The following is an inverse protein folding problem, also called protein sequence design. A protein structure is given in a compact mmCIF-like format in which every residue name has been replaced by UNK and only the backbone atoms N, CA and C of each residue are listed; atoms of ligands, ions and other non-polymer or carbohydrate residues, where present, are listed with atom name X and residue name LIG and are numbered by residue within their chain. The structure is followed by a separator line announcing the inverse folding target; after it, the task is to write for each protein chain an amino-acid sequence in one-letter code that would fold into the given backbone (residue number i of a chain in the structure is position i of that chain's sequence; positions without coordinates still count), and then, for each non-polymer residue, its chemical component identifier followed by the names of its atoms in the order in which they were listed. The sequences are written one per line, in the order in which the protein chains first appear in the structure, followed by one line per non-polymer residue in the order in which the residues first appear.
data_IF_226479999797
#
_entry.id   IF_226479999797
#
_cell.length_a   1.000
_cell.length_b   1.000
_cell.length_c   1.000
_cell.angle_alpha   90.00
_cell.angle_beta   90.00
_cell.angle_gamma   90.00
#
_symmetry.space_group_name_H-M   'P 1'
#
loop_
_entity.id
_entity.type
_entity.pdbx_description
1 polymer ?
#
# COMPACT_ATOMS: atom_id res chain seq x y z
N UNK A 1 31.25 23.71 27.11
CA UNK A 1 30.42 23.25 28.16
C UNK A 1 28.85 22.52 27.59
N UNK A 2 29.65 21.27 27.40
CA UNK A 2 29.21 19.92 26.99
C UNK A 2 27.43 19.36 27.48
N UNK A 3 26.54 20.11 27.04
CA UNK A 3 25.48 19.38 27.73
C UNK A 3 25.34 17.75 27.59
N UNK A 4 25.40 17.65 28.98
CA UNK A 4 24.62 15.73 28.89
C UNK A 4 23.25 15.83 28.67
N UNK A 5 23.48 15.08 26.98
CA UNK A 5 22.25 14.65 26.73
C UNK A 5 22.29 13.31 27.16
N UNK A 6 20.71 12.91 28.43
CA UNK A 6 20.40 11.83 28.38
C UNK A 6 20.79 10.78 27.33
N UNK A 7 20.94 9.44 27.60
CA UNK A 7 21.32 8.73 26.22
C UNK A 7 19.83 8.34 25.07
N UNK A 8 19.12 8.81 25.77
CA UNK A 8 17.69 8.23 25.23
C UNK A 8 17.88 9.56 23.75
N UNK A 9 17.88 10.67 24.19
CA UNK A 9 18.19 11.98 23.01
C UNK A 9 19.41 11.97 21.88
N UNK A 10 19.94 11.39 22.82
CA UNK A 10 21.24 10.82 21.26
C UNK A 10 21.15 9.87 20.18
N UNK A 11 20.30 8.51 20.72
CA UNK A 11 19.76 7.60 20.26
C UNK A 11 18.38 7.86 19.55
N UNK A 12 17.61 8.88 19.87
CA UNK A 12 16.46 9.87 18.78
C UNK A 12 17.36 10.20 17.81
N UNK A 13 18.20 11.23 18.45
CA UNK A 13 18.81 11.70 17.24
C UNK A 13 19.64 11.08 16.11
N UNK A 14 19.91 10.33 16.15
CA UNK A 14 20.78 8.87 15.15
C UNK A 14 19.72 8.60 14.59
N UNK A 15 18.36 7.45 15.11
CA UNK A 15 17.29 7.43 14.40
C UNK A 15 16.47 8.33 13.52
N UNK A 16 16.49 9.48 13.54
CA UNK A 16 15.39 10.35 13.23
C UNK A 16 16.46 10.94 11.77
N UNK A 17 17.86 10.64 12.23
CA UNK A 17 18.89 11.15 10.97
C UNK A 17 19.04 10.64 9.68
N UNK A 18 18.22 9.26 10.28
CA UNK A 18 18.65 8.07 9.05
C UNK A 18 17.16 8.22 8.06
N UNK A 19 16.55 8.65 8.98
CA UNK A 19 15.26 8.25 8.52
C UNK A 19 14.73 9.73 7.13
N UNK A 20 14.97 11.08 7.70
CA UNK A 20 15.36 12.19 7.09
C UNK A 20 16.42 12.51 7.30
N UNK A 21 17.44 12.59 6.33
CA UNK A 21 18.45 13.35 7.44
C UNK A 21 18.43 14.59 6.65
N UNK A 22 17.47 15.47 5.59
CA UNK A 22 17.46 16.26 4.89
C UNK A 22 16.27 17.15 6.03
N UNK A 23 15.94 17.14 7.13
CA UNK A 23 15.03 17.40 7.97
C UNK A 23 15.79 17.68 9.59
N UNK A 24 15.81 18.19 10.32
CA UNK A 24 15.75 18.20 11.78
C UNK A 24 14.59 17.89 12.85
N UNK A 25 13.15 18.26 11.91
CA UNK A 25 11.84 18.20 12.77
C UNK A 25 11.18 16.80 12.02
N UNK A 26 10.56 16.13 12.56
CA UNK A 26 10.14 15.06 12.10
C UNK A 26 8.42 15.40 11.44
N UNK A 27 8.13 16.66 12.16
CA UNK A 27 6.86 17.08 11.51
C UNK A 27 7.33 17.69 10.01
N UNK A 28 8.08 18.75 10.01
CA UNK A 28 8.45 19.23 8.59
C UNK A 28 8.55 18.02 7.73
N UNK A 29 9.70 17.19 8.51
CA UNK A 29 9.57 16.03 7.56
C UNK A 29 8.56 15.17 7.10
N UNK A 30 7.40 14.86 7.55
CA UNK A 30 6.45 14.08 7.30
C UNK A 30 5.63 15.24 6.38
N UNK A 31 5.35 16.67 6.41
CA UNK A 31 5.06 17.24 5.77
C UNK A 31 5.91 17.70 4.19
N UNK A 32 6.65 17.50 3.87
CA UNK A 32 7.71 17.62 3.07
C UNK A 32 7.10 16.06 2.51
N UNK A 33 7.54 15.25 3.16
CA UNK A 33 7.11 13.64 2.22
C UNK A 33 5.47 13.60 1.77
N UNK A 34 4.84 14.19 2.74
CA UNK A 34 3.20 14.42 2.47
C UNK A 34 3.30 14.85 0.61
N UNK A 35 4.13 16.31 0.60
CA UNK A 35 3.52 17.40 -0.13
C UNK A 35 3.95 16.92 -1.76
N UNK A 36 5.13 16.05 -1.29
CA UNK A 36 6.11 15.01 -2.60
C UNK A 36 5.15 13.93 -3.53
N UNK A 37 4.79 12.93 -2.55
CA UNK A 37 3.71 12.36 -2.83
C UNK A 37 2.71 12.24 -3.29
N UNK A 38 1.81 13.78 -2.72
CA UNK A 38 0.80 14.35 -3.00
C UNK A 38 1.50 14.20 -4.28
N UNK A 39 2.19 15.34 -5.03
CA UNK A 39 2.19 16.11 -6.25
C UNK A 39 2.28 14.47 -7.38
N UNK A 40 3.52 13.36 -6.71
CA UNK A 40 3.92 12.54 -7.46
C UNK A 40 1.88 11.37 -7.59
N UNK A 41 1.84 11.35 -6.72
CA UNK A 41 0.46 10.94 -6.73
C UNK A 41 -0.71 11.62 -7.42
N UNK A 42 -1.13 12.98 -7.72
CA UNK A 42 -1.57 13.86 -8.39
C UNK A 42 -0.76 13.54 -10.04
N UNK A 43 0.39 13.77 -10.34
CA UNK A 43 0.48 13.32 -11.52
C UNK A 43 0.14 12.12 -12.31
N UNK A 44 0.47 11.43 -11.14
CA UNK A 44 -0.10 9.35 -11.94
C UNK A 44 -1.74 9.38 -11.62
N UNK A 45 -2.58 10.10 -11.29
CA UNK A 45 -3.97 9.77 -11.32
C UNK A 45 -4.23 10.93 -12.07
N UNK A 46 -4.23 11.85 -12.11
CA UNK A 46 -4.53 12.67 -13.60
C UNK A 46 -4.69 12.13 -14.66
N UNK A 47 -3.90 10.97 -15.22
CA UNK A 47 -4.02 10.74 -16.33
C UNK A 47 -5.05 9.41 -16.55
N UNK A 48 -4.93 8.81 -15.55
CA UNK A 48 -5.87 7.36 -15.20
C UNK A 48 -7.11 7.97 -15.43
N UNK A 49 -7.09 8.51 -14.66
CA UNK A 49 -9.38 9.29 -14.58
C UNK A 49 -9.36 10.84 -15.69
N UNK A 50 -8.29 10.96 -16.24
CA UNK A 50 -8.88 11.88 -17.89
C UNK A 50 -9.01 10.80 -18.56
N UNK A 51 -7.86 10.36 -19.20
CA UNK A 51 -7.87 9.23 -20.46
C UNK A 51 -9.43 8.66 -20.26
N UNK A 52 -10.06 8.00 -19.67
CA UNK A 52 -11.20 7.14 -19.52
C UNK A 52 -12.39 8.59 -20.03
N UNK A 53 -12.41 9.83 -19.17
CA UNK A 53 -13.42 10.92 -19.35
C UNK A 53 -13.30 11.22 -20.61
N UNK A 54 -12.11 11.48 -21.65
CA UNK A 54 -11.83 11.44 -22.61
C UNK A 54 -12.46 11.09 -23.87
N UNK A 55 -12.36 9.83 -23.16
CA UNK A 55 -12.71 8.27 -24.52
C UNK A 55 -13.97 7.92 -24.06
N UNK A 56 -14.61 7.81 -22.93
CA UNK A 56 -15.84 7.55 -22.61
C UNK A 56 -16.88 8.84 -22.67
N UNK A 57 -16.27 10.31 -22.30
CA UNK A 57 -17.36 11.08 -22.32
C UNK A 57 -17.93 11.03 -21.28
N UNK A 58 -17.15 10.72 -19.62
CA UNK A 58 -17.81 10.86 -19.04
C UNK A 58 -17.61 11.89 -17.89
N UNK A 59 -18.41 12.12 -16.77
CA UNK A 59 -18.04 13.18 -16.32
C UNK A 59 -16.87 13.31 -15.64
N UNK A 60 -15.61 13.76 -15.67
CA UNK A 60 -14.37 14.07 -14.92
C UNK A 60 -14.54 14.03 -13.76
N UNK A 61 -13.75 13.25 -12.26
CA UNK A 61 -14.04 13.48 -11.38
C UNK A 61 -13.01 14.08 -10.27
N UNK A 62 -12.68 15.18 -10.68
CA UNK A 62 -11.31 15.95 -9.57
C UNK A 62 -11.10 16.13 -8.46
N UNK A 63 -12.52 15.84 -7.82
CA UNK A 63 -12.42 15.23 -6.39
C UNK A 63 -11.69 14.28 -5.83
N UNK A 64 -12.26 13.18 -7.45
CA UNK A 64 -11.47 11.49 -6.57
C UNK A 64 -9.96 11.81 -7.36
N UNK A 65 -9.35 12.65 -8.07
CA UNK A 65 -8.22 12.50 -7.94
C UNK A 65 -7.75 13.29 -6.89
N UNK A 66 -7.72 14.64 -6.51
CA UNK A 66 -7.54 14.95 -4.86
C UNK A 66 -7.05 13.91 -3.68
N UNK A 67 -8.90 13.33 -3.78
CA UNK A 67 -8.81 12.19 -2.36
C UNK A 67 -7.66 11.54 -2.64
N UNK A 68 -7.50 10.55 -3.71
CA UNK A 68 -6.68 9.51 -4.05
C UNK A 68 -5.13 10.13 -4.27
N UNK A 69 -4.99 11.39 -4.18
CA UNK A 69 -4.11 11.74 -4.15
C UNK A 69 -3.25 12.15 -2.67
N UNK A 70 -4.18 12.80 -1.87
CA UNK A 70 -4.07 12.92 -0.68
C UNK A 70 -3.96 11.58 0.05
N UNK A 71 -4.88 10.42 -0.08
CA UNK A 71 -4.64 9.51 0.84
C UNK A 71 -2.89 8.67 0.65
N UNK A 72 -2.94 9.26 -0.64
CA UNK A 72 -1.06 8.89 -0.64
C UNK A 72 -0.78 9.40 0.10
N UNK A 73 -0.15 10.54 -0.38
CA UNK A 73 0.29 11.73 0.79
C UNK A 73 0.16 11.39 2.46
N UNK A 74 -0.72 11.49 2.76
CA UNK A 74 -1.40 11.04 4.14
C UNK A 74 -0.59 9.71 4.32
N UNK A 75 -0.83 8.36 3.54
CA UNK A 75 -0.26 7.27 4.09
C UNK A 75 1.53 7.39 4.31
N UNK A 76 2.24 8.31 3.16
CA UNK A 76 3.70 8.14 3.48
C UNK A 76 3.93 9.11 4.30
N UNK A 77 3.30 10.42 4.81
CA UNK A 77 3.56 11.49 5.58
C UNK A 77 3.49 10.32 7.16
N UNK A 78 2.38 10.16 7.22
CA UNK A 78 2.05 9.28 8.04
C UNK A 78 2.60 8.29 8.92
N UNK A 79 3.11 7.45 7.86
CA UNK A 79 4.17 6.44 8.22
C UNK A 79 6.05 6.69 8.61
N UNK A 80 6.05 7.94 7.68
CA UNK A 80 7.29 8.65 8.13
C UNK A 80 7.54 9.32 10.01
N UNK A 81 5.91 9.78 10.46
CA UNK A 81 6.49 9.99 11.48
C UNK A 81 5.97 8.87 12.65
N UNK A 82 5.42 7.77 12.06
CA UNK A 82 4.76 6.16 12.75
C UNK A 82 5.85 6.27 13.22
N UNK A 83 7.18 5.55 12.21
CA UNK A 83 8.79 4.89 12.48
C UNK A 83 9.23 5.62 13.89
N UNK A 84 9.29 7.45 13.45
CA UNK A 84 10.09 7.90 14.50
C UNK A 84 9.43 7.83 15.84
N UNK A 85 8.08 7.63 15.84
CA UNK A 85 7.23 7.62 17.17
C UNK A 85 7.79 6.34 17.68
N UNK A 86 7.40 4.94 16.77
CA UNK A 86 7.83 3.81 17.54
C UNK A 86 9.02 3.38 18.05
N UNK A 87 10.00 4.55 17.12
CA UNK A 87 11.29 4.02 17.93
C UNK A 87 11.88 4.67 18.86
N UNK A 88 10.89 5.80 19.00
CA UNK A 88 11.41 6.24 20.39
C UNK A 88 10.69 6.19 21.47
N UNK A 89 8.72 4.89 21.40
CA UNK A 89 8.62 3.92 22.17
C UNK A 89 9.69 2.89 22.61
N UNK A 90 10.27 2.77 21.39
CA UNK A 90 11.29 1.05 22.07
C UNK A 90 12.73 1.51 22.28
N UNK A 91 12.37 2.82 23.14
CA UNK A 91 14.43 3.11 23.29
C UNK A 91 15.28 3.34 22.62
N UNK A 92 14.92 3.44 21.28
CA UNK A 92 16.06 3.74 19.95
C UNK A 92 16.42 2.48 19.49
N UNK A 93 15.98 1.60 19.57
CA UNK A 93 16.19 -0.06 19.31
C UNK A 93 15.36 0.01 18.19
N UNK A 94 16.88 -0.46 16.96
CA UNK A 94 15.95 -0.63 15.24
C UNK A 94 15.47 -2.09 15.45
N UNK A 95 14.49 -2.68 15.76
CA UNK A 95 13.34 -4.03 15.74
C UNK A 95 12.98 -3.92 13.94
N UNK A 96 12.80 -4.40 13.15
CA UNK A 96 12.52 -5.00 11.76
C UNK A 96 10.71 -4.78 12.03
N UNK A 97 10.44 -5.32 13.13
CA UNK A 97 9.11 -5.13 13.61
C UNK A 97 8.89 -3.77 13.53
N UNK A 98 9.21 -2.97 14.05
CA UNK A 98 8.69 -1.29 14.35
C UNK A 98 8.33 -0.87 12.64
N UNK A 99 8.84 -0.71 11.05
CA UNK A 99 8.26 -0.32 10.08
C UNK A 99 7.27 -1.39 9.80
N UNK A 100 7.39 -2.60 10.16
CA UNK A 100 5.89 -3.68 10.16
C UNK A 100 4.71 -2.71 10.43
N UNK A 101 4.91 -2.29 12.10
CA UNK A 101 4.22 -1.96 13.15
C UNK A 101 3.43 -0.48 12.13
N UNK A 102 4.50 0.68 11.91
CA UNK A 102 4.21 1.94 11.58
C UNK A 102 3.46 1.70 10.20
N UNK A 103 3.92 0.84 9.18
CA UNK A 103 3.50 0.89 8.59
C UNK A 103 1.40 0.26 8.16
N UNK A 104 1.42 -0.79 8.90
CA UNK A 104 0.39 -0.94 10.00
C UNK A 104 -0.88 0.24 9.84
N UNK A 105 -0.05 1.14 11.02
CA UNK A 105 -1.03 1.69 11.37
C UNK A 105 -1.21 2.98 10.70
N UNK A 106 -0.06 3.33 9.71
CA UNK A 106 -0.30 4.44 8.75
C UNK A 106 -1.24 4.31 7.44
N UNK A 107 -1.44 2.95 7.25
CA UNK A 107 -2.20 2.20 6.12
C UNK A 107 -3.72 2.17 7.13
N UNK A 108 -3.93 1.93 7.93
CA UNK A 108 -5.16 2.15 8.77
C UNK A 108 -5.96 3.49 8.73
N UNK A 109 -5.02 4.39 8.91
CA UNK A 109 -5.13 5.48 9.41
C UNK A 109 -5.92 6.18 8.01
N UNK A 110 -4.80 5.56 6.75
CA UNK A 110 -4.83 6.69 5.83
C UNK A 110 -5.50 6.31 4.83
N UNK A 111 -6.20 4.49 4.99
CA UNK A 111 -7.05 4.17 4.21
C UNK A 111 -8.76 4.41 4.35
N UNK A 112 -8.91 5.35 5.31
CA UNK A 112 -10.36 6.01 6.01
C UNK A 112 -10.83 7.37 5.01
N UNK A 113 -9.44 7.69 4.40
CA UNK A 113 -9.51 9.19 3.32
C UNK A 113 -9.89 8.66 2.08
N UNK A 114 -9.61 7.34 1.54
CA UNK A 114 -10.23 6.55 0.45
C UNK A 114 -12.09 6.30 0.35
N UNK A 115 -12.44 6.31 -0.89
CA UNK A 115 -13.63 5.86 -1.02
C UNK A 115 -14.25 4.61 -0.36
N UNK A 116 -15.01 4.33 0.09
CA UNK A 116 -15.53 2.63 0.48
C UNK A 116 -15.40 1.94 -0.44
N UNK A 117 -16.15 1.77 -1.81
CA UNK A 117 -16.17 1.27 -3.11
C UNK A 117 -14.51 0.68 -3.16
N UNK A 118 -13.47 1.56 -3.34
CA UNK A 118 -12.43 1.42 -3.70
C UNK A 118 -11.45 0.82 -2.38
N UNK A 119 -12.14 0.98 -1.26
CA UNK A 119 -10.78 0.52 -0.20
C UNK A 119 -10.98 -1.34 -0.50
N UNK A 120 -11.81 -1.97 -0.57
CA UNK A 120 -11.63 -3.54 -0.50
C UNK A 120 -10.62 -3.81 -1.54
N UNK A 121 -11.29 -3.47 -2.95
CA UNK A 121 -10.08 -3.47 -4.17
C UNK A 121 -9.03 -3.04 -3.55
N UNK A 122 -8.82 -1.93 -3.13
CA UNK A 122 -6.91 -1.62 -2.90
C UNK A 122 -6.40 -2.82 -1.74
N UNK A 123 -6.85 -2.79 -0.95
CA UNK A 123 -6.61 -3.66 0.75
C UNK A 123 -6.33 -4.86 -0.27
N UNK A 124 -7.29 -5.59 -0.91
CA UNK A 124 -6.88 -6.74 -1.17
C UNK A 124 -5.41 -6.88 -2.56
N UNK A 125 -5.74 -6.05 -3.04
CA UNK A 125 -4.23 -6.00 -3.78
C UNK A 125 -3.48 -5.92 -3.12
N UNK A 126 -3.45 -4.66 -1.73
CA UNK A 126 -1.80 -4.52 -1.45
C UNK A 126 -1.79 -5.91 -0.40
N UNK A 127 -2.61 -6.66 -0.21
CA UNK A 127 -2.70 -7.89 0.33
C UNK A 127 -2.18 -9.03 -0.26
N UNK A 128 -1.95 -9.06 -1.73
CA UNK A 128 -1.51 -10.34 -2.39
C UNK A 128 -0.26 -9.45 -2.66
N UNK A 129 0.26 -8.44 -2.98
CA UNK A 129 1.43 -7.62 -2.92
C UNK A 129 2.28 -7.84 -1.89
N UNK A 130 1.84 -7.85 -0.63
CA UNK A 130 2.44 -8.15 0.92
C UNK A 130 2.67 -9.69 0.98
N UNK A 131 1.82 -10.14 0.45
CA UNK A 131 1.88 -12.02 0.64
C UNK A 131 3.38 -12.48 -0.13
N UNK A 132 3.12 -11.77 -1.19
CA UNK A 132 4.41 -11.85 -2.38
C UNK A 132 5.16 -11.73 -1.82
N UNK A 133 5.82 -10.54 -1.27
CA UNK A 133 6.77 -10.10 -1.33
C UNK A 133 7.20 -11.12 0.79
N UNK A 134 6.19 -11.22 1.66
CA UNK A 134 6.29 -12.02 2.69
C UNK A 134 7.12 -13.54 2.23
N UNK A 135 5.97 -14.29 0.90
CA UNK A 135 6.90 -15.38 0.77
C UNK A 135 8.57 -15.42 0.48
N UNK A 136 8.85 -14.44 -0.86
CA UNK A 136 10.09 -13.97 -0.86
C UNK A 136 11.05 -14.29 0.59
N UNK A 137 10.47 -13.02 0.94
CA UNK A 137 11.65 -12.99 2.55
C UNK A 137 11.57 -14.24 3.13
N UNK A 138 10.74 -14.71 3.29
CA UNK A 138 10.67 -16.48 3.95
C UNK A 138 11.86 -17.20 3.13
N UNK A 139 11.59 -17.41 1.74
CA UNK A 139 12.21 -18.07 0.92
C UNK A 139 14.07 -17.61 0.90
N UNK A 140 14.22 -16.07 1.04
CA UNK A 140 15.54 -16.03 1.54
C UNK A 140 15.93 -16.35 2.55
N UNK A 141 15.51 -16.36 4.02
CA UNK A 141 15.61 -16.64 4.89
C UNK A 141 15.54 -18.29 5.29
N UNK A 142 15.69 -19.28 4.51
CA UNK A 142 14.84 -20.36 4.34
C UNK A 142 13.99 -20.92 4.45
N UNK A 143 13.08 -20.64 5.00
CA UNK A 143 11.19 -20.59 5.49
C UNK A 143 10.86 -21.14 4.66
N UNK A 144 10.91 -20.88 3.49
CA UNK A 144 9.69 -20.92 2.59
C UNK A 144 10.68 -21.86 1.20
N UNK A 145 10.26 -22.65 0.50
CA UNK A 145 10.41 -23.44 -0.97
C UNK A 145 10.85 -21.92 -1.56
N UNK A 146 11.98 -22.03 -2.65
CA UNK A 146 12.06 -21.61 -3.94
C UNK A 146 11.41 -22.64 -4.59
N UNK A 147 10.27 -22.03 -5.84
CA UNK A 147 9.23 -22.99 -6.53
C UNK A 147 9.72 -21.73 -7.94
N UNK A 148 10.67 -22.69 -8.94
CA UNK A 148 10.75 -21.99 -10.35
C UNK A 148 9.52 -21.90 -11.16
N UNK A 149 8.99 -20.70 -11.24
CA UNK A 149 8.01 -20.32 -12.01
C UNK A 149 6.53 -20.32 -11.10
N UNK A 150 6.91 -20.48 -9.80
CA UNK A 150 5.60 -20.68 -8.60
C UNK A 150 4.85 -19.98 -9.07
N UNK A 151 4.64 -18.72 -9.80
CA UNK A 151 3.57 -17.46 -9.73
C UNK A 151 2.58 -18.30 -10.58
N UNK A 152 2.97 -19.14 -11.78
CA UNK A 152 2.28 -19.76 -13.15
C UNK A 152 1.50 -20.70 -12.22
N UNK A 153 1.74 -21.45 -10.97
CA UNK A 153 1.31 -22.44 -10.68
C UNK A 153 0.01 -21.96 -9.69
N UNK A 154 0.24 -20.94 -8.90
CA UNK A 154 -0.31 -19.88 -8.01
C UNK A 154 -1.91 -19.27 -9.28
N UNK A 155 -1.61 -18.95 -10.56
CA UNK A 155 -2.27 -18.40 -11.22
C UNK A 155 -3.28 -19.63 -12.09
N UNK A 156 -2.30 -20.66 -12.13
CA UNK A 156 -3.28 -22.24 -12.60
C UNK A 156 -4.09 -22.65 -11.64
N UNK A 157 -4.04 -22.10 -10.39
CA UNK A 157 -5.04 -22.96 -9.21
C UNK A 157 -5.72 -21.58 -9.18
N UNK A 158 -5.51 -20.82 -9.39
CA UNK A 158 -6.60 -19.32 -9.22
C UNK A 158 -7.36 -19.72 -10.50
N UNK A 159 -7.17 -19.70 -11.88
CA UNK A 159 -8.05 -19.76 -13.11
C UNK A 159 -9.01 -21.07 -12.95
N UNK A 160 -8.29 -22.42 -12.38
CA UNK A 160 -9.04 -23.28 -12.40
C UNK A 160 -10.37 -23.26 -11.25
N UNK A 161 -10.22 -22.51 -10.12
CA UNK A 161 -11.09 -22.21 -9.35
C UNK A 161 -12.41 -21.36 -9.30
N UNK A 162 -11.86 -20.67 -10.58
CA UNK A 162 -12.46 -19.35 -10.66
C UNK A 162 -13.44 -19.95 -12.55
N UNK A 163 -13.12 -21.05 -12.84
CA UNK A 163 -14.02 -21.87 -14.01
C UNK A 163 -14.26 -22.60 -13.16
N UNK A 164 -14.08 -23.01 -12.36
CA UNK A 164 -15.22 -24.79 -11.64
C UNK A 164 -16.20 -23.61 -10.84
N UNK A 165 -15.92 -22.68 -10.61
CA UNK A 165 -17.66 -21.82 -9.30
C UNK A 165 -18.06 -20.88 -10.71
N UNK A 166 -17.81 -20.83 -12.28
CA UNK A 166 -18.34 -20.48 -13.56
C UNK A 166 -18.99 -21.34 -13.77
N UNK A 167 -18.62 -22.54 -14.08
CA UNK A 167 -19.73 -23.90 -14.52
C UNK A 167 -20.88 -24.21 -13.30
N UNK A 168 -20.31 -24.19 -11.93
CA UNK A 168 -21.33 -24.98 -11.46
C UNK A 168 -22.13 -23.99 -10.19
N UNK A 169 -21.10 -22.61 -9.96
CA UNK A 169 -22.07 -21.69 -9.36
C UNK A 169 -22.19 -20.48 -9.45
N UNK A 170 -22.62 -20.01 -10.57
CA UNK A 170 -22.60 -18.59 -11.48
C UNK A 170 -22.91 -17.48 -10.94
N UNK A 171 -24.11 -17.40 -9.98
CA UNK A 171 -24.50 -16.66 -9.25
C UNK A 171 -23.47 -16.32 -7.83
N UNK A 172 -22.80 -16.68 -7.10
CA UNK A 172 -22.07 -16.45 -6.42
C UNK A 172 -20.88 -16.16 -6.59
N UNK A 173 -20.69 -15.59 -8.10
CA UNK A 173 -19.42 -14.90 -8.69
C UNK A 173 -19.93 -13.51 -8.73
N UNK A 174 -19.42 -12.14 -8.57
CA UNK A 174 -19.69 -10.89 -8.87
C UNK A 174 -19.63 -10.52 -10.40
N UNK A 175 -20.89 -10.18 -10.42
CA UNK A 175 -21.83 -9.96 -11.70
C UNK A 175 -20.29 -9.21 -12.78
N UNK A 176 -20.24 -8.27 -12.58
CA UNK A 176 -18.65 -7.87 -13.58
C UNK A 176 -18.34 -9.18 -14.02
N UNK A 177 -17.81 -9.47 -13.44
CA UNK A 177 -16.88 -11.09 -13.12
C UNK A 177 -17.37 -12.18 -14.61
N UNK A 178 -18.91 -12.50 -13.71
CA UNK A 178 -19.51 -13.19 -14.03
C UNK A 178 -20.35 -12.80 -15.68
N UNK A 179 -20.32 -11.60 -16.29
CA UNK A 179 -20.43 -11.11 -17.32
C UNK A 179 -19.76 -10.70 -18.00
N UNK A 180 -18.38 -10.78 -17.98
CA UNK A 180 -16.93 -11.12 -18.91
C UNK A 180 -16.54 -12.52 -19.40
N UNK A 181 -16.51 -13.35 -17.97
CA UNK A 181 -16.56 -14.94 -18.32
C UNK A 181 -17.36 -15.37 -19.53
N UNK A 182 -18.89 -15.04 -19.27
CA UNK A 182 -20.09 -15.28 -20.32
C UNK A 182 -19.99 -14.77 -21.57
N UNK A 183 -19.13 -13.29 -21.77
CA UNK A 183 -18.85 -12.91 -23.35
C UNK A 183 -17.67 -13.67 -23.83
N UNK A 184 -16.66 -14.08 -23.07
CA UNK A 184 -15.70 -14.71 -23.70
C UNK A 184 -15.54 -16.04 -23.96
N UNK A 185 -16.21 -17.09 -22.81
CA UNK A 185 -16.28 -18.48 -23.08
C UNK A 185 -17.91 -18.90 -23.53
N UNK A 186 -18.84 -17.91 -23.95
CA UNK A 186 -20.29 -18.08 -23.36
C UNK A 186 -21.27 -18.34 -22.21
N UNK A 187 -22.80 -18.05 -22.89
CA UNK A 187 -23.15 -18.65 -21.32
C UNK A 187 -23.51 -20.12 -21.07
N UNK A 188 -22.94 -20.79 -20.21
CA UNK A 188 -23.83 -21.93 -19.91
C UNK A 188 -25.22 -22.30 -20.27
#
# INVERSE_FOLDING_TARGET
MTAQSKPNQIVEQISCKVIHPWSKSCTLAAAQIWLQVFIAGFKLYAPLFLIPTIIFKRKGSLPEIIRSSTFLGTYAGAFGSAICFFKYLAGGRDYKSIAAISGFFAGLLSILIERKSRRSELALYCLNQTLEIMWKMAATRGFAFYIKNGEVLVFMIASAILMYFFQHEPDSLRSNMNGLLKFFIGSN
#
